data_IF_967165605120
#
_entry.id   IF_967165605120
#
_cell.length_a   1.000
_cell.length_b   1.000
_cell.length_c   1.000
_cell.angle_alpha   90.00
_cell.angle_beta   90.00
_cell.angle_gamma   90.00
#
_symmetry.space_group_name_H-M   'P 1'
#
loop_
_entity.id
_entity.type
_entity.pdbx_description
1 polymer ?
#
# COMPACT_ATOMS: atom_id res chain seq x y z
N UNK A 1 1.68 12.13 -15.25
CA UNK A 1 2.62 10.64 -15.41
C UNK A 1 1.56 9.75 -15.05
N UNK A 2 0.70 9.12 -15.54
CA UNK A 2 -0.11 8.01 -15.11
C UNK A 2 0.38 7.15 -14.45
N UNK A 3 1.07 6.75 -14.23
CA UNK A 3 2.22 5.67 -13.09
C UNK A 3 1.55 6.23 -11.91
N UNK A 4 1.86 7.76 -11.70
CA UNK A 4 1.83 8.51 -10.01
C UNK A 4 0.73 8.18 -9.72
N UNK A 5 -0.69 8.38 -11.17
CA UNK A 5 -2.01 8.66 -10.50
C UNK A 5 -2.24 7.04 -10.18
N UNK A 6 -1.93 6.22 -10.88
CA UNK A 6 -2.22 4.53 -10.68
C UNK A 6 -1.43 4.11 -9.34
N UNK A 7 -0.11 5.21 -8.66
CA UNK A 7 0.11 4.48 -7.34
C UNK A 7 -0.62 5.13 -6.13
N UNK A 8 -1.56 6.14 -6.49
CA UNK A 8 -2.62 6.93 -5.95
C UNK A 8 -3.57 6.42 -5.79
N UNK A 9 -3.85 5.64 -6.93
CA UNK A 9 -5.67 4.71 -6.64
C UNK A 9 -5.04 3.45 -6.34
N UNK A 10 -4.06 2.87 -5.99
CA UNK A 10 -3.38 1.58 -5.55
C UNK A 10 -3.51 2.17 -3.97
N UNK A 11 -2.69 3.34 -3.56
CA UNK A 11 -3.01 3.70 -1.69
C UNK A 11 -3.68 3.78 -1.41
N UNK A 12 -4.69 4.41 -2.07
CA UNK A 12 -6.48 5.10 -1.90
C UNK A 12 -7.40 3.75 -1.85
N UNK A 13 -7.00 2.58 -2.45
CA UNK A 13 -7.88 1.62 -2.17
C UNK A 13 -7.40 0.13 -1.06
N UNK A 14 -6.34 0.54 -1.37
CA UNK A 14 -5.44 -0.26 -0.37
C UNK A 14 -5.64 0.30 1.01
N UNK A 15 -5.78 1.78 1.65
CA UNK A 15 -6.14 1.92 2.80
C UNK A 15 -7.49 2.11 3.28
N UNK A 16 -8.42 2.04 2.04
CA UNK A 16 -10.07 2.19 2.52
C UNK A 16 -10.11 0.85 2.46
N UNK A 17 -9.87 -0.21 2.15
CA UNK A 17 -9.92 -1.64 2.34
C UNK A 17 -9.31 -2.03 3.49
N UNK A 18 -8.27 -1.49 3.85
CA UNK A 18 -7.18 -1.98 4.98
C UNK A 18 -8.32 -1.47 6.78
N UNK A 19 -9.19 -0.59 6.37
CA UNK A 19 -9.52 0.14 7.53
C UNK A 19 -10.86 -0.72 7.10
N UNK A 20 -11.32 -0.75 6.29
CA UNK A 20 -12.55 -1.41 6.40
C UNK A 20 -13.56 -2.90 6.80
N UNK A 21 -11.73 -3.95 6.42
CA UNK A 21 -11.77 -5.03 6.86
C UNK A 21 -11.10 -5.79 7.85
N UNK A 22 -10.42 -4.30 8.59
CA UNK A 22 -9.66 -4.64 9.78
C UNK A 22 -10.84 -5.33 10.67
N UNK A 23 -10.39 -6.81 11.58
CA UNK A 23 -10.44 -6.98 12.56
C UNK A 23 -9.63 -7.13 13.60
N UNK A 24 -10.25 -7.11 14.86
CA UNK A 24 -9.90 -6.98 16.55
C UNK A 24 -10.34 -7.62 17.39
N UNK A 25 -9.13 -8.97 17.59
CA UNK A 25 -10.42 -9.37 18.75
C UNK A 25 -9.19 -9.72 19.90
N UNK A 26 -9.88 -9.58 21.30
CA UNK A 26 -9.20 -10.19 22.33
C UNK A 26 -9.70 -11.71 22.89
N UNK A 27 -8.63 -12.63 22.67
CA UNK A 27 -8.86 -14.02 23.04
C UNK A 27 -8.53 -14.43 24.57
N UNK A 28 -9.22 -14.97 25.04
CA UNK A 28 -8.58 -15.70 26.45
C UNK A 28 -8.58 -17.23 26.52
N UNK A 29 -7.22 -17.52 26.33
CA UNK A 29 -6.84 -19.19 25.82
C UNK A 29 -5.70 -19.57 26.94
N UNK A 30 -6.56 -20.68 27.09
CA UNK A 30 -5.27 -21.77 28.13
C UNK A 30 -4.44 -22.31 27.31
N UNK A 31 -3.46 -22.82 27.77
CA UNK A 31 -2.25 -23.76 27.50
C UNK A 31 -2.87 -24.88 26.38
N UNK A 32 -2.56 -25.12 25.05
CA UNK A 32 -3.00 -25.95 24.47
C UNK A 32 -4.02 -25.77 23.40
N UNK A 33 -4.66 -24.47 23.83
CA UNK A 33 -6.29 -24.45 23.66
C UNK A 33 -5.96 -23.61 22.23
N UNK A 34 -6.81 -23.88 21.02
CA UNK A 34 -7.10 -23.37 19.46
C UNK A 34 -8.33 -22.55 19.51
N UNK A 35 -8.07 -21.17 18.65
CA UNK A 35 -8.89 -20.28 18.18
C UNK A 35 -8.76 -20.03 16.35
N UNK A 36 -9.79 -19.63 15.46
CA UNK A 36 -9.49 -19.39 14.89
C UNK A 36 -10.15 -18.31 14.11
N UNK A 37 -9.52 -17.04 13.70
CA UNK A 37 -9.52 -16.29 13.47
C UNK A 37 -9.50 -15.71 11.89
N UNK A 38 -10.54 -15.01 11.55
CA UNK A 38 -10.65 -14.69 9.97
C UNK A 38 -9.60 -15.85 8.97
N UNK A 39 -10.06 -16.79 9.08
CA UNK A 39 -9.45 -18.03 8.53
C UNK A 39 -7.94 -18.36 8.94
N UNK A 40 -7.24 -17.66 9.80
CA UNK A 40 -5.99 -18.22 10.57
C UNK A 40 -6.38 -18.98 11.68
N UNK A 41 -5.95 -19.82 12.21
CA UNK A 41 -5.52 -20.54 13.08
C UNK A 41 -4.47 -20.45 14.36
N UNK A 42 -4.70 -19.99 15.36
CA UNK A 42 -3.93 -19.68 16.03
C UNK A 42 -3.80 -20.84 17.83
N UNK A 43 -2.80 -20.93 17.97
CA UNK A 43 -2.67 -22.11 19.15
C UNK A 43 -1.38 -21.54 20.25
N UNK A 44 -2.29 -21.30 21.14
CA UNK A 44 -1.46 -21.06 22.38
C UNK A 44 -0.80 -22.03 23.37
N UNK A 45 0.72 -22.25 23.41
CA UNK A 45 0.91 -23.30 23.31
C UNK A 45 2.30 -22.55 24.99
N UNK A 46 1.88 -21.57 25.64
CA UNK A 46 2.10 -21.21 26.98
C UNK A 46 2.68 -19.49 27.04
N UNK A 47 3.61 -19.66 28.30
CA UNK A 47 4.24 -18.55 28.33
C UNK A 47 5.82 -19.07 28.82
N UNK A 48 6.66 -17.73 28.17
CA UNK A 48 8.13 -18.22 28.28
C UNK A 48 8.62 -16.92 29.17
N UNK A 49 9.18 -16.90 30.31
CA UNK A 49 10.09 -15.62 30.94
C UNK A 49 11.30 -15.51 31.04
N UNK A 50 12.14 -14.55 30.47
CA UNK A 50 13.54 -14.93 30.33
C UNK A 50 13.71 -13.63 31.39
N UNK A 51 14.99 -13.78 32.63
CA UNK A 51 15.17 -12.94 33.49
C UNK A 51 16.68 -12.53 32.78
N UNK A 52 16.64 -10.89 32.48
CA UNK A 52 17.66 -10.36 32.55
C UNK A 52 18.37 -9.05 33.37
N UNK A 53 19.44 -8.91 33.54
CA UNK A 53 19.43 -7.79 35.04
C UNK A 53 19.01 -6.75 34.54
N UNK A 54 18.61 -5.95 33.71
CA UNK A 54 18.27 -4.94 33.32
C UNK A 54 16.06 -4.83 32.93
N UNK A 55 15.50 -6.38 32.70
CA UNK A 55 14.06 -6.24 32.41
C UNK A 55 14.12 -7.73 32.89
N UNK A 56 12.72 -8.34 33.36
CA UNK A 56 11.79 -9.31 33.02
C UNK A 56 11.35 -9.13 31.64
N UNK A 57 11.22 -10.05 30.95
CA UNK A 57 10.55 -10.41 29.85
C UNK A 57 9.78 -11.65 29.91
N UNK A 58 8.25 -11.58 29.61
CA UNK A 58 7.29 -12.64 29.41
C UNK A 58 6.76 -12.43 28.47
N UNK A 59 6.94 -13.68 27.52
CA UNK A 59 6.67 -13.91 25.97
C UNK A 59 5.39 -15.47 25.97
N UNK A 60 4.27 -14.50 25.30
CA UNK A 60 3.49 -15.94 25.07
C UNK A 60 4.06 -16.49 23.64
N UNK A 61 4.02 -17.54 23.71
CA UNK A 61 3.91 -18.88 22.55
C UNK A 61 2.77 -18.96 22.14
N UNK A 62 2.97 -18.17 20.47
CA UNK A 62 1.73 -18.69 20.07
C UNK A 62 1.67 -18.93 18.83
N UNK A 63 1.09 -20.08 18.15
CA UNK A 63 1.57 -20.66 16.82
C UNK A 63 0.63 -19.75 16.00
N UNK A 64 0.81 -19.17 14.66
CA UNK A 64 -0.59 -18.87 13.78
C UNK A 64 0.03 -19.46 12.58
N UNK A 65 -0.76 -20.05 12.19
CA UNK A 65 -0.78 -20.91 10.74
C UNK A 65 0.96 -21.92 10.78
N UNK A 66 0.65 -22.69 11.78
CA UNK A 66 2.34 -23.31 12.17
C UNK A 66 3.17 -22.49 12.51
N UNK A 67 3.88 -21.70 11.88
CA UNK A 67 4.57 -20.73 12.77
C UNK A 67 4.71 -20.13 14.31
N UNK A 68 5.61 -20.34 15.10
CA UNK A 68 5.46 -19.52 16.33
C UNK A 68 6.09 -18.30 16.16
N UNK A 69 4.93 -17.35 17.13
CA UNK A 69 5.16 -16.06 17.15
C UNK A 69 5.17 -15.48 19.04
N UNK A 70 5.82 -14.72 18.94
CA UNK A 70 6.29 -14.32 20.55
C UNK A 70 6.02 -13.11 21.05
N UNK A 71 4.80 -12.75 20.99
CA UNK A 71 4.52 -11.82 21.63
C UNK A 71 4.73 -11.39 22.99
N UNK A 72 5.21 -10.37 23.28
CA UNK A 72 5.76 -10.03 24.40
C UNK A 72 5.35 -8.85 25.70
N UNK A 73 6.06 -9.11 26.68
CA UNK A 73 5.93 -7.79 27.78
C UNK A 73 7.06 -7.77 28.61
N UNK A 74 8.17 -6.49 28.53
CA UNK A 74 8.95 -6.72 29.25
C UNK A 74 8.75 -5.47 30.30
N UNK A 75 8.98 -6.11 31.55
CA UNK A 75 9.19 -5.27 33.20
C UNK A 75 10.28 -4.68 32.94
N UNK A 76 10.65 -3.53 33.25
CA UNK A 76 12.03 -2.81 33.30
C UNK A 76 11.98 -2.88 34.74
N UNK A 77 13.08 -3.15 35.20
CA UNK A 77 13.87 -3.41 36.96
C UNK A 77 13.79 -1.66 37.00
N UNK A 78 14.45 -1.27 36.31
CA UNK A 78 15.33 1.13 36.33
C UNK A 78 14.00 1.28 36.34
N UNK A 79 12.57 1.81 37.07
CA UNK A 79 11.00 2.06 36.37
C UNK A 79 10.20 1.52 36.56
N UNK A 80 10.34 0.58 37.09
CA UNK A 80 8.60 -0.14 37.13
C UNK A 80 8.12 -0.29 35.68
N UNK A 81 8.72 0.14 34.96
CA UNK A 81 7.56 0.28 33.27
C UNK A 81 7.64 -1.03 32.52
N UNK A 82 6.01 -1.03 32.70
CA UNK A 82 5.66 -2.43 31.49
C UNK A 82 5.35 -2.09 30.11
N UNK A 83 6.53 -2.49 29.27
CA UNK A 83 6.26 -2.71 27.63
C UNK A 83 6.07 -3.63 27.03
N UNK A 84 4.83 -3.67 26.38
CA UNK A 84 4.16 -4.84 25.51
C UNK A 84 5.49 -4.38 23.62
N UNK A 85 6.16 -5.43 23.57
CA UNK A 85 6.29 -5.89 22.17
C UNK A 85 5.54 -7.09 21.51
N UNK A 86 5.07 -5.80 20.80
CA UNK A 86 4.02 -7.18 19.83
C UNK A 86 4.52 -7.77 18.53
N UNK A 87 4.07 -8.86 18.36
CA UNK A 87 4.44 -10.00 17.16
C UNK A 87 3.84 -9.59 16.17
N UNK A 88 4.37 -10.07 14.65
CA UNK A 88 3.49 -9.88 13.02
C UNK A 88 3.79 -10.98 12.32
N UNK A 89 2.81 -11.55 12.14
CA UNK A 89 2.85 -12.64 10.73
C UNK A 89 3.01 -11.82 9.60
N UNK A 90 3.43 -11.48 8.67
CA UNK A 90 3.38 -10.79 7.62
C UNK A 90 2.62 -11.66 6.28
N UNK A 91 1.94 -11.37 5.93
CA UNK A 91 1.26 -11.71 4.68
C UNK A 91 0.99 -10.89 3.38
N UNK A 92 0.78 -11.85 2.42
CA UNK A 92 0.66 -10.99 0.80
C UNK A 92 -0.90 -10.15 1.19
N UNK A 93 -1.85 -11.12 1.77
CA UNK A 93 -3.38 -10.40 1.78
C UNK A 93 -4.01 -9.76 3.16
N UNK A 94 -2.92 -10.45 4.10
CA UNK A 94 -3.33 -10.26 5.52
C UNK A 94 -2.30 -10.20 6.61
N UNK A 95 -2.02 -9.13 7.40
CA UNK A 95 -1.10 -9.19 8.32
C UNK A 95 -1.84 -9.91 9.60
N UNK A 96 -0.98 -10.61 10.40
CA UNK A 96 -1.43 -10.75 11.96
C UNK A 96 -0.86 -10.67 12.99
N UNK A 97 -1.23 -9.31 13.63
CA UNK A 97 -0.52 -9.00 14.90
C UNK A 97 -1.56 -9.85 16.31
N UNK A 98 -0.08 -9.76 16.87
CA UNK A 98 0.00 -10.11 18.19
C UNK A 98 0.17 -9.33 19.40
N UNK A 99 -0.85 -9.34 20.35
CA UNK A 99 -0.30 -8.45 21.55
C UNK A 99 -0.44 -9.14 22.89
N UNK A 100 0.24 -9.48 23.90
CA UNK A 100 -0.11 -9.91 25.42
C UNK A 100 -0.41 -9.04 26.17
N UNK A 101 -2.27 -9.12 26.30
CA UNK A 101 -2.56 -8.04 27.06
C UNK A 101 -2.50 -8.53 28.63
N UNK A 102 -2.62 -9.67 29.25
CA UNK A 102 -2.39 -10.04 29.96
C UNK A 102 -1.95 -11.53 30.47
N UNK A 103 -0.68 -11.01 31.69
CA UNK A 103 0.39 -12.32 31.64
C UNK A 103 -0.84 -13.28 32.55
N UNK A 104 0.03 -14.46 32.40
CA UNK A 104 -0.78 -15.47 33.60
C UNK A 104 -0.19 -15.14 34.78
N UNK A 105 -0.59 -15.05 36.15
CA UNK A 105 -0.34 -15.40 37.47
C UNK A 105 0.22 -16.82 37.64
N UNK A 106 -0.23 -17.65 37.36
CA UNK A 106 -0.28 -18.67 37.74
C UNK A 106 -0.10 -19.98 36.80
N UNK A 107 1.33 -21.21 36.29
CA UNK A 107 1.16 -21.95 35.29
C UNK A 107 -0.43 -22.47 34.90
N UNK A 108 -1.20 -22.53 34.00
CA UNK A 108 -2.62 -22.77 33.46
C UNK A 108 -3.52 -22.05 33.87
N UNK A 109 -2.99 -20.22 34.37
CA UNK A 109 -4.03 -19.54 34.24
C UNK A 109 -4.20 -18.82 32.54
N UNK A 110 -5.32 -18.96 32.06
CA UNK A 110 -5.63 -18.02 30.88
C UNK A 110 -4.82 -16.79 30.40
N UNK A 111 -4.11 -16.94 29.09
CA UNK A 111 -3.27 -15.38 28.89
C UNK A 111 -4.95 -14.74 28.23
N UNK A 112 -4.52 -13.12 27.91
CA UNK A 112 -5.13 -12.81 26.94
C UNK A 112 -4.45 -12.16 26.07
N UNK A 113 -4.91 -12.65 24.63
CA UNK A 113 -3.92 -12.57 23.69
C UNK A 113 -4.63 -11.71 22.65
N UNK A 114 -4.40 -10.08 22.67
CA UNK A 114 -5.00 -9.50 21.23
C UNK A 114 -4.24 -9.93 19.91
N UNK A 115 -5.67 -10.44 19.06
CA UNK A 115 -5.15 -10.69 17.55
C UNK A 115 -6.29 -9.24 16.86
N UNK A 116 -4.69 -8.78 16.05
CA UNK A 116 -5.28 -7.79 14.81
C UNK A 116 -5.01 -8.44 13.79
N UNK A 117 -5.98 -8.58 12.80
CA UNK A 117 -5.89 -8.80 11.16
C UNK A 117 -6.39 -7.55 10.20
N UNK A 118 -5.02 -7.23 9.87
CA UNK A 118 -5.12 -6.26 9.10
C UNK A 118 -4.93 -6.27 7.30
N UNK A 119 -5.90 -6.36 6.63
CA UNK A 119 -6.00 -6.78 5.10
C UNK A 119 -5.05 -5.69 4.57
N UNK A 120 -3.97 -6.14 2.98
CA UNK A 120 -3.64 -5.40 2.64
C UNK A 120 -2.32 -4.11 2.72
N UNK A 121 -2.19 -4.02 3.76
CA UNK A 121 -0.79 -3.13 4.26
C UNK A 121 0.33 -3.31 3.71
N UNK A 122 0.55 -4.15 2.88
CA UNK A 122 1.90 -4.90 1.91
C UNK A 122 1.22 -4.59 0.59
N UNK A 123 0.01 -4.39 0.49
CA UNK A 123 -0.45 -3.05 -0.65
C UNK A 123 0.06 -1.98 -0.85
N UNK A 124 0.13 -1.18 0.15
CA UNK A 124 0.38 0.15 0.33
C UNK A 124 1.63 0.48 0.11
N UNK A 125 2.40 -0.61 0.58
CA UNK A 125 4.13 -0.58 0.77
C UNK A 125 4.11 -0.69 -1.10
N UNK A 126 3.77 -1.69 -2.21
CA UNK A 126 3.40 -1.76 -3.30
C UNK A 126 2.77 -0.19 -3.76
N UNK A 127 2.24 0.30 -3.49
CA UNK A 127 1.62 1.39 -3.98
C UNK A 127 2.38 2.80 -4.01
N UNK A 128 3.14 2.51 -2.58
CA UNK A 128 4.47 3.85 -2.29
C UNK A 128 5.15 3.21 -3.09
N UNK A 129 5.93 1.89 -3.47
CA UNK A 129 6.98 1.52 -4.26
C UNK A 129 6.55 2.19 -5.85
N UNK A 130 5.35 1.70 -6.23
CA UNK A 130 5.32 2.35 -7.73
C UNK A 130 4.99 3.99 -7.48
N UNK A 131 4.85 4.21 -6.56
CA UNK A 131 4.79 6.09 -6.59
C UNK A 131 5.88 6.78 -7.08
N UNK A 132 6.92 5.76 -5.85
CA UNK A 132 8.19 6.41 -6.27
C UNK A 132 9.38 5.90 -7.23
N UNK A 133 9.02 4.80 -7.92
CA UNK A 133 9.14 4.85 -9.64
C UNK A 133 8.49 5.47 -10.29
N UNK A 134 7.56 5.90 -10.35
CA UNK A 134 6.71 6.91 -11.25
C UNK A 134 7.42 8.65 -11.15
N UNK A 135 7.45 8.68 -10.01
CA UNK A 135 8.49 9.37 -9.43
C UNK A 135 9.70 10.10 -10.22
N UNK A 136 10.64 8.96 -9.96
CA UNK A 136 11.43 8.97 -10.81
C UNK A 136 11.53 8.91 -11.82
N UNK A 137 10.58 7.93 -12.40
CA UNK A 137 11.16 8.06 -14.12
C UNK A 137 10.30 9.54 -14.27
N UNK A 138 9.56 10.12 -13.86
CA UNK A 138 8.99 11.83 -14.14
C UNK A 138 10.35 12.83 -13.97
N UNK A 139 10.83 12.60 -13.07
CA UNK A 139 11.93 13.14 -12.26
C UNK A 139 13.65 13.16 -13.50
N UNK A 140 13.67 11.84 -14.05
CA UNK A 140 14.89 11.62 -15.17
C UNK A 140 13.86 11.32 -16.24
N UNK A 141 14.05 12.47 -17.52
CA UNK A 141 13.61 12.57 -18.70
C UNK A 141 14.43 11.72 -19.22
N UNK A 142 14.44 10.19 -19.39
CA UNK A 142 14.70 9.64 -20.64
C UNK A 142 13.83 9.88 -21.69
N UNK A 143 14.53 10.38 -22.94
CA UNK A 143 14.38 10.61 -24.10
C UNK A 143 13.05 9.93 -25.14
N UNK A 144 11.55 10.02 -24.38
CA UNK A 144 10.49 10.22 -25.42
C UNK A 144 9.10 10.23 -24.50
N UNK A 145 7.99 10.82 -24.77
CA UNK A 145 7.57 10.92 -26.17
C UNK A 145 7.38 12.46 -26.33
N UNK A 146 7.53 13.31 -27.38
CA UNK A 146 6.94 15.10 -27.22
C UNK A 146 5.39 14.37 -27.37
N UNK A 147 4.11 14.53 -26.66
CA UNK A 147 2.71 14.62 -27.18
C UNK A 147 2.73 15.99 -27.74
N UNK A 148 2.65 16.46 -28.46
CA UNK A 148 2.14 17.69 -29.14
C UNK A 148 2.95 17.31 -30.86
N UNK A 149 2.13 16.72 -31.62
CA UNK A 149 1.55 17.27 -32.70
C UNK A 149 0.34 17.06 -33.24
N UNK A 150 -0.34 18.09 -32.70
CA UNK A 150 -1.88 18.94 -32.92
C UNK A 150 -2.12 17.90 -34.43
N UNK A 151 -2.99 16.89 -34.17
CA UNK A 151 -3.38 16.83 -35.40
C UNK A 151 -4.90 17.73 -35.35
N UNK A 152 -4.71 18.91 -36.30
CA UNK A 152 -5.24 19.84 -36.85
C UNK A 152 -4.59 20.03 -38.14
N UNK A 153 -4.66 19.52 -38.67
CA UNK A 153 -4.17 19.95 -40.31
C UNK A 153 -5.37 20.69 -40.64
N UNK A 154 -5.71 21.81 -41.04
CA UNK A 154 -6.40 22.82 -41.69
C UNK A 154 -6.02 22.42 -43.24
N UNK A 155 -7.53 21.37 -43.74
CA UNK A 155 -7.34 20.89 -44.81
C UNK A 155 -7.01 21.93 -46.08
N UNK A 156 -6.22 21.03 -47.35
CA UNK A 156 -5.48 21.86 -48.13
C UNK A 156 -7.12 22.61 -48.77
N UNK A 157 -7.12 23.60 -49.15
CA UNK A 157 -7.51 24.48 -50.20
C UNK A 157 -7.00 25.08 -50.69
N UNK A 158 -5.52 24.71 -51.82
CA UNK A 158 -4.78 24.86 -52.77
C UNK A 158 -5.79 24.45 -53.69
N UNK A 159 -6.79 25.27 -54.42
CA UNK A 159 -7.40 25.23 -55.96
C UNK A 159 -7.02 25.88 -56.73
N UNK A 160 -5.99 26.02 -57.58
CA UNK A 160 -5.63 26.92 -58.86
C UNK A 160 -6.24 26.85 -59.92
N UNK A 161 -6.91 27.92 -60.44
CA UNK A 161 -7.23 28.06 -61.77
C UNK A 161 -8.34 27.80 -62.17
N UNK A 162 -9.04 28.91 -62.92
CA UNK A 162 -9.22 28.60 -63.94
C UNK A 162 -10.08 29.97 -64.54
N UNK A 163 -9.97 31.17 -65.11
CA UNK A 163 -9.92 32.11 -65.50
C UNK A 163 -11.31 31.58 -67.41
N UNK A 164 -12.26 32.21 -67.10
CA UNK A 164 -13.41 31.39 -68.34
C UNK A 164 -13.62 32.89 -68.87
N UNK A 165 -13.53 34.06 -68.77
CA UNK A 165 -13.52 34.87 -70.13
C UNK A 165 -12.63 35.50 -70.91
N UNK A 166 -12.35 34.71 -71.77
CA UNK A 166 -11.41 34.95 -72.97
C UNK A 166 -12.51 36.53 -73.77
N UNK A 167 -11.84 37.31 -73.73
CA UNK A 167 -12.13 38.68 -74.95
C UNK A 167 -10.92 39.05 -74.77
N UNK A 168 -10.31 38.73 -76.37
CA UNK A 168 -9.01 39.45 -77.22
C UNK A 168 -9.57 41.21 -77.00
N UNK A 169 -8.21 41.86 -76.66
CA UNK A 169 -7.94 43.30 -76.84
C UNK A 169 -8.00 43.45 -77.73
N UNK A 170 -8.75 44.62 -78.35
CA UNK A 170 -8.37 45.67 -79.68
C UNK A 170 -7.43 46.50 -79.17
N UNK A 171 -6.07 46.70 -79.49
CA UNK A 171 -5.47 47.82 -79.84
C UNK A 171 -6.58 49.11 -80.64
N UNK A 172 -6.73 49.94 -80.29
CA UNK A 172 -6.26 51.63 -81.08
C UNK A 172 -5.79 52.76 -80.28
N UNK A 173 -4.58 52.91 -80.57
CA UNK A 173 -4.26 54.21 -81.19
C UNK A 173 -4.99 56.08 -80.71
N UNK A 174 -3.84 56.28 -80.18
CA UNK A 174 -3.29 57.79 -80.23
C UNK A 174 -4.25 58.84 -80.22
N UNK A 175 -4.30 59.75 -79.46
CA UNK A 175 -4.32 61.51 -79.76
C UNK A 175 -4.22 62.20 -78.02
N UNK A 176 -3.26 62.63 -78.20
CA UNK A 176 -3.08 64.50 -78.24
C UNK A 176 -4.29 64.78 -78.46
N UNK A 177 -3.84 66.14 -77.06
CA UNK A 177 -4.12 67.32 -76.84
C UNK A 177 -3.51 67.76 -75.54
#
# INVERSE_FOLDING_TARGET
GMIVHLGVVLIAVALSASQSYSSEIELRMEEGETATVDGHTLVFEGIETTEDPEKTTIAAQVRVDGQVYEPAVNEFVFGGQTIGTPSVSTGLRQDVFLALLDVPEEPGDPAVIRVVIQPLVTWLWIGGGVMALGTALAAFPGKRRRPTEPTSSPGGTAHSGQDPDGRPDPELVGSAS
#
